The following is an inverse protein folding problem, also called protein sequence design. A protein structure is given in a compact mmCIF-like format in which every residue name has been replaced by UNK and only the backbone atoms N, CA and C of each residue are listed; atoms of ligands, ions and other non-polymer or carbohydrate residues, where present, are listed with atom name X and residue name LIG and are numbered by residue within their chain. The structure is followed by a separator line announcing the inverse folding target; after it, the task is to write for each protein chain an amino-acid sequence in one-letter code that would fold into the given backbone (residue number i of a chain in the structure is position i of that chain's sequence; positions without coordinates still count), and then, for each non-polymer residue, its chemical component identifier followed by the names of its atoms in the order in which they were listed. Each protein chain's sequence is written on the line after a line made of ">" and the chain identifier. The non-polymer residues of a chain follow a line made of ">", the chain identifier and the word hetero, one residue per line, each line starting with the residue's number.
data_IF_596660419502
#
_entry.id   IF_596660419502
#
_cell.length_a   1.000
_cell.length_b   1.000
_cell.length_c   1.000
_cell.angle_alpha   90.00
_cell.angle_beta   90.00
_cell.angle_gamma   90.00
#
_symmetry.space_group_name_H-M   'P 1'
#
loop_
_entity.id
_entity.type
_entity.pdbx_description
1 polymer ?
#
# COMPACT_ATOMS: atom_id res chain seq x y z
N UNK A 1 9.35 -16.90 -5.47
CA UNK A 1 7.67 -16.77 -5.87
C UNK A 1 7.67 -15.44 -5.19
N UNK A 2 7.63 -14.17 -6.53
CA UNK A 2 6.88 -13.00 -6.02
C UNK A 2 5.73 -12.80 -5.18
N UNK A 3 6.55 -12.92 -4.04
CA UNK A 3 5.10 -12.46 -2.82
C UNK A 3 4.75 -11.12 -2.96
N UNK A 4 3.05 -10.73 -3.13
CA UNK A 4 2.21 -9.68 -3.19
C UNK A 4 2.78 -9.12 -1.38
N UNK A 5 2.88 -7.91 -1.68
CA UNK A 5 2.89 -7.15 -0.54
C UNK A 5 1.60 -6.10 0.05
N UNK A 6 0.96 -5.59 0.97
CA UNK A 6 -0.03 -4.87 1.32
C UNK A 6 0.84 -3.40 1.35
N UNK A 7 0.36 -2.84 0.76
CA UNK A 7 1.35 -1.34 0.46
C UNK A 7 0.70 -0.07 1.21
N UNK A 8 -0.37 -0.38 2.33
CA UNK A 8 -0.80 0.15 2.72
C UNK A 8 -2.38 0.93 2.57
N UNK A 9 -2.73 0.68 1.32
CA UNK A 9 -3.95 1.37 0.79
C UNK A 9 -5.00 0.27 1.07
N UNK A 10 -6.27 1.08 1.53
CA UNK A 10 -7.40 0.02 1.86
C UNK A 10 -8.93 1.25 1.78
N UNK A 11 -9.59 0.22 1.15
CA UNK A 11 -10.92 0.83 0.58
C UNK A 11 -11.96 -0.19 1.62
N UNK A 12 -12.84 0.33 2.68
CA UNK A 12 -13.54 -0.07 3.70
C UNK A 12 -15.13 0.48 3.80
N UNK A 13 -15.50 -0.69 3.73
CA UNK A 13 -17.31 -0.39 3.87
C UNK A 13 -17.07 -0.20 5.72
N UNK A 14 -17.99 0.85 5.95
CA UNK A 14 -18.39 0.48 7.23
C UNK A 14 -18.86 -0.66 8.53
N UNK A 15 -19.18 -1.19 7.48
CA UNK A 15 -19.12 -2.71 8.11
C UNK A 15 -17.79 -3.67 8.43
N UNK A 16 -16.76 -3.34 7.81
CA UNK A 16 -15.36 -4.02 7.90
C UNK A 16 -15.09 -3.52 9.45
N UNK A 17 -15.47 -2.44 10.05
CA UNK A 17 -14.89 -1.60 11.20
C UNK A 17 -15.54 -2.41 12.35
N UNK A 18 -16.72 -3.08 12.00
CA UNK A 18 -17.16 -4.21 13.17
C UNK A 18 -16.20 -4.90 14.12
N UNK A 19 -15.12 -5.28 12.57
CA UNK A 19 -13.92 -6.25 12.86
C UNK A 19 -12.87 -5.21 13.81
N UNK A 20 -13.07 -4.49 14.03
CA UNK A 20 -12.13 -3.51 15.09
C UNK A 20 -12.08 -3.67 15.97
N UNK A 21 -10.74 -3.92 16.58
CA UNK A 21 -10.80 -4.23 18.09
C UNK A 21 -9.35 -2.83 18.02
N UNK A 22 -9.43 -2.09 19.38
CA UNK A 22 -8.05 -1.04 19.56
C UNK A 22 -7.16 -1.07 20.00
N UNK A 23 -6.98 -3.07 20.88
CA UNK A 23 -5.85 -3.15 21.40
C UNK A 23 -4.88 -4.41 20.15
N UNK A 24 -5.63 -4.20 18.94
CA UNK A 24 -5.01 -5.30 18.23
C UNK A 24 -4.29 -4.40 16.93
N UNK A 25 -3.49 -5.08 16.34
CA UNK A 25 -2.09 -4.21 15.71
C UNK A 25 -3.05 -4.86 14.10
N UNK A 26 -3.02 -3.71 12.79
CA UNK A 26 -3.29 -3.74 11.80
C UNK A 26 -3.60 -5.19 11.24
N UNK A 27 -2.31 -5.91 11.33
CA UNK A 27 -2.34 -7.16 10.53
C UNK A 27 -2.97 -8.54 11.45
N UNK A 28 -3.87 -7.80 12.43
CA UNK A 28 -5.22 -8.53 13.25
C UNK A 28 -6.31 -8.42 12.85
N UNK A 29 -6.37 -7.11 12.58
CA UNK A 29 -7.57 -6.39 11.82
C UNK A 29 -7.63 -6.85 10.59
N UNK A 30 -6.69 -7.67 9.61
CA UNK A 30 -6.76 -7.85 8.44
C UNK A 30 -6.95 -9.42 8.11
N UNK A 31 -6.22 -9.78 9.16
CA UNK A 31 -6.37 -11.03 9.39
C UNK A 31 -8.03 -11.74 9.23
N UNK A 32 -8.58 -11.14 10.64
CA UNK A 32 -9.89 -11.26 10.91
C UNK A 32 -10.79 -11.46 9.67
N UNK A 33 -10.53 -10.23 8.78
CA UNK A 33 -11.35 -9.73 7.79
C UNK A 33 -11.30 -10.89 6.39
N UNK A 34 -10.13 -11.79 6.58
CA UNK A 34 -9.52 -12.64 5.58
C UNK A 34 -10.35 -13.77 6.70
N UNK A 35 -10.19 -14.41 7.75
CA UNK A 35 -10.79 -15.34 8.20
C UNK A 35 -12.47 -15.39 7.94
N UNK A 36 -12.94 -13.89 7.98
CA UNK A 36 -14.64 -13.53 7.54
C UNK A 36 -14.65 -13.86 6.10
N UNK A 37 -13.91 -13.86 4.87
CA UNK A 37 -14.14 -14.16 3.46
C UNK A 37 -14.49 -12.47 3.46
N UNK A 38 -14.21 -11.74 4.04
CA UNK A 38 -14.70 -9.82 3.48
C UNK A 38 -13.48 -9.04 2.88
N UNK A 39 -12.08 -10.21 2.94
CA UNK A 39 -10.58 -9.13 2.86
C UNK A 39 -10.46 -9.82 0.93
N UNK A 40 -10.37 -8.62 0.32
CA UNK A 40 -10.25 -8.62 -1.06
C UNK A 40 -9.00 -7.69 -1.56
N UNK A 41 -8.17 -8.01 -2.25
CA UNK A 41 -6.57 -8.00 -2.76
C UNK A 41 -7.40 -6.60 -4.57
N UNK A 42 -6.00 -5.88 -4.29
CA UNK A 42 -5.87 -5.10 -6.05
C UNK A 42 -4.55 -4.98 -6.00
N UNK A 43 -3.86 -5.85 -7.02
CA UNK A 43 -2.54 -5.64 -7.53
C UNK A 43 -2.27 -4.01 -8.31
N UNK A 44 -1.78 -3.78 -7.54
CA UNK A 44 -1.04 -2.32 -8.23
C UNK A 44 0.21 -2.40 -9.09
N UNK A 45 0.03 -1.91 -10.43
CA UNK A 45 1.12 -1.96 -11.28
C UNK A 45 1.78 -1.03 -11.14
N UNK A 46 1.64 0.56 -10.68
CA UNK A 46 2.42 1.08 -10.64
C UNK A 46 3.91 0.92 -9.68
N UNK A 47 4.40 2.32 -9.41
CA UNK A 47 5.84 2.59 -8.74
C UNK A 47 5.26 2.96 -7.22
N UNK A 48 5.42 2.01 -6.59
CA UNK A 48 5.41 2.10 -5.19
C UNK A 48 6.58 2.36 -4.34
N UNK A 49 6.53 3.40 -3.52
CA UNK A 49 7.84 3.98 -2.77
C UNK A 49 7.28 4.21 -1.66
N UNK A 50 7.66 3.19 -0.18
CA UNK A 50 7.69 3.19 1.27
C UNK A 50 8.99 3.97 1.86
N UNK A 51 8.56 4.63 2.97
CA UNK A 51 9.52 5.54 3.13
C UNK A 51 9.26 5.27 5.04
N UNK A 52 10.32 4.99 5.66
CA UNK A 52 10.87 4.47 6.83
C UNK A 52 11.48 5.06 7.33
N UNK A 53 12.62 5.22 6.96
CA UNK A 53 13.82 5.88 6.95
C UNK A 53 14.79 7.00 6.23
N UNK A 54 15.64 7.82 6.81
CA UNK A 54 15.99 8.81 6.26
C UNK A 54 16.79 8.72 4.60
N UNK A 55 17.24 7.32 4.31
CA UNK A 55 17.51 6.49 3.46
C UNK A 55 16.87 6.70 2.32
N UNK A 56 16.04 6.21 3.06
CA UNK A 56 14.57 5.59 2.26
C UNK A 56 13.98 7.30 1.39
N UNK A 57 13.68 8.17 2.34
CA UNK A 57 13.51 9.49 1.69
C UNK A 57 14.20 9.90 0.46
N UNK A 58 15.58 10.20 1.07
CA UNK A 58 16.59 10.34 -0.49
C UNK A 58 16.40 9.83 -1.24
N UNK A 59 16.56 8.41 -1.42
CA UNK A 59 16.69 7.25 -2.51
C UNK A 59 14.73 7.96 -3.24
N UNK A 60 13.60 7.71 -2.49
CA UNK A 60 12.49 8.39 -2.91
C UNK A 60 12.27 9.74 -4.19
N UNK A 61 13.10 10.45 -3.29
CA UNK A 61 13.56 11.68 -3.85
C UNK A 61 14.17 11.66 -5.28
N UNK A 62 15.04 11.07 -5.29
CA UNK A 62 15.74 10.68 -6.60
C UNK A 62 14.63 10.21 -7.92
N UNK A 63 13.92 8.75 -7.14
CA UNK A 63 13.08 8.59 -7.73
C UNK A 63 11.91 9.43 -8.22
N UNK A 64 11.41 9.80 -7.68
CA UNK A 64 10.43 10.47 -8.45
C UNK A 64 10.57 11.94 -9.31
N UNK A 65 11.93 12.22 -8.98
CA UNK A 65 12.35 13.51 -9.94
C UNK A 65 12.48 12.55 -11.86
N UNK A 66 13.09 11.46 -11.46
CA UNK A 66 12.99 10.28 -12.80
C UNK A 66 11.89 10.09 -13.46
N UNK A 67 10.95 9.64 -12.46
CA UNK A 67 9.41 9.44 -12.88
C UNK A 67 8.65 10.84 -13.92
N UNK A 68 8.83 11.96 -13.03
CA UNK A 68 8.16 13.12 -13.67
C UNK A 68 8.99 13.03 -14.95
N UNK A 69 10.11 13.20 -15.11
CA UNK A 69 11.27 13.18 -16.67
C UNK A 69 10.45 12.80 -17.81
N UNK A 70 10.61 11.69 -17.26
CA UNK A 70 9.75 10.33 -18.68
C UNK A 70 8.31 10.57 -18.31
N UNK A 71 7.94 10.64 -17.82
CA UNK A 71 5.86 11.40 -18.51
C UNK A 71 6.25 11.78 -19.16
N UNK A 72 6.30 13.42 -18.73
CA UNK A 72 7.24 14.67 -19.44
C UNK A 72 7.36 14.56 -21.19
N UNK A 73 8.45 13.84 -20.97
CA UNK A 73 8.78 13.18 -22.22
C UNK A 73 7.90 12.03 -22.98
N UNK A 74 6.77 11.63 -22.29
CA UNK A 74 6.12 10.70 -23.14
C UNK A 74 4.36 11.71 -23.60
N UNK A 75 4.67 12.69 -23.15
CA UNK A 75 3.08 14.16 -23.28
C UNK A 75 3.70 14.96 -24.58
N UNK A 76 4.78 14.80 -25.06
CA UNK A 76 5.39 15.36 -26.28
C UNK A 76 5.52 14.55 -27.83
#
# INVERSE_FOLDING_TARGET
>A
MPYWINIGFLLCEPEAFSHLNPRLELPDFLSSLAEAGALYAYQHEGKHLTVNTEKERADAEGEMIEFFTLMDEQRL
#
